data_IF_055330716649
#
_entry.id   IF_055330716649
#
_cell.length_a   1.000
_cell.length_b   1.000
_cell.length_c   1.000
_cell.angle_alpha   90.00
_cell.angle_beta   90.00
_cell.angle_gamma   90.00
#
_symmetry.space_group_name_H-M   'P 1'
#
loop_
_entity.id
_entity.type
_entity.pdbx_description
1 polymer ?
#
# COMPACT_ATOMS: atom_id res chain seq x y z
N UNK A 1 9.76 -0.09 -10.50
CA UNK A 1 10.11 -1.37 -9.77
C UNK A 1 11.15 -1.27 -9.31
N UNK A 2 11.65 -2.15 -8.38
CA UNK A 2 13.15 -2.68 -8.00
C UNK A 2 13.18 -4.31 -7.64
N UNK A 3 14.01 -4.18 -6.71
CA UNK A 3 14.18 -5.51 -5.99
C UNK A 3 14.52 -6.65 -6.55
N UNK A 4 14.80 -6.47 -8.12
CA UNK A 4 15.96 -7.89 -8.90
C UNK A 4 16.78 -8.16 -8.38
N UNK A 5 17.35 -8.87 -7.27
CA UNK A 5 18.39 -9.35 -6.85
C UNK A 5 19.21 -10.44 -7.72
N UNK A 6 18.99 -10.71 -9.05
CA UNK A 6 19.10 -11.57 -9.94
C UNK A 6 20.05 -11.22 -10.88
N UNK A 7 19.30 -9.66 -11.40
CA UNK A 7 19.79 -8.88 -12.42
C UNK A 7 21.45 -7.89 -11.79
N UNK A 8 21.19 -7.64 -10.56
CA UNK A 8 22.41 -6.78 -9.79
C UNK A 8 23.68 -8.19 -8.91
N UNK A 9 23.34 -9.23 -8.77
CA UNK A 9 23.92 -10.34 -7.92
C UNK A 9 24.24 -11.54 -9.29
N UNK A 10 23.52 -11.72 -10.00
CA UNK A 10 24.05 -12.83 -10.94
C UNK A 10 23.22 -14.03 -10.76
N UNK A 11 22.46 -13.83 -9.20
CA UNK A 11 22.03 -15.14 -8.27
C UNK A 11 20.37 -14.35 -7.76
N UNK A 12 19.75 -15.92 -7.72
CA UNK A 12 18.04 -15.46 -6.84
C UNK A 12 18.64 -15.12 -5.29
N UNK A 13 17.40 -14.47 -5.42
CA UNK A 13 17.29 -14.36 -3.65
C UNK A 13 17.41 -15.46 -3.01
N UNK A 14 17.19 -16.79 -3.50
CA UNK A 14 17.55 -18.19 -2.80
C UNK A 14 16.22 -18.25 -1.56
N UNK A 15 15.08 -17.56 -1.74
CA UNK A 15 14.10 -17.43 -1.12
C UNK A 15 13.12 -18.19 -1.99
N UNK A 16 11.98 -18.93 -1.37
CA UNK A 16 10.90 -19.63 -2.38
C UNK A 16 9.90 -18.28 -2.81
N UNK A 17 8.77 -18.43 -3.63
CA UNK A 17 7.99 -17.29 -3.92
C UNK A 17 6.73 -17.87 -3.05
N UNK A 18 6.20 -16.72 -2.66
CA UNK A 18 4.97 -15.98 -1.67
C UNK A 18 3.86 -16.49 -2.93
N UNK A 19 2.44 -16.85 -2.07
CA UNK A 19 1.18 -17.13 -2.62
C UNK A 19 1.20 -15.68 -2.74
N UNK A 20 -0.18 -15.35 -4.05
CA UNK A 20 -1.12 -14.29 -3.70
C UNK A 20 -1.96 -13.77 -2.53
N UNK A 21 -1.47 -12.68 -1.84
CA UNK A 21 -2.35 -11.88 -1.33
C UNK A 21 -3.07 -10.33 -1.07
N UNK A 22 -3.96 -10.68 -2.23
CA UNK A 22 -4.83 -9.79 -3.34
C UNK A 22 -5.93 -9.69 -2.62
N UNK A 23 -6.42 -9.86 -1.78
CA UNK A 23 -7.93 -9.33 -1.17
C UNK A 23 -7.04 -10.02 0.61
N UNK A 24 -8.27 -9.47 1.88
CA UNK A 24 -8.08 -10.05 2.52
C UNK A 24 -9.61 -10.15 2.83
N UNK A 25 -10.43 -11.24 4.46
CA UNK A 25 -11.37 -11.30 4.98
C UNK A 25 -11.17 -10.41 6.28
N UNK A 26 -12.04 -9.27 6.21
CA UNK A 26 -12.10 -8.06 7.33
C UNK A 26 -13.44 -8.08 8.12
N UNK A 27 -13.29 -8.67 9.33
CA UNK A 27 -14.63 -8.64 9.90
C UNK A 27 -14.84 -6.82 10.41
N UNK A 28 -15.87 -6.30 9.77
CA UNK A 28 -16.33 -5.43 10.05
C UNK A 28 -16.21 -4.77 11.54
N UNK A 29 -16.62 -5.33 12.40
CA UNK A 29 -16.43 -5.34 14.09
C UNK A 29 -15.20 -5.02 14.64
N UNK A 30 -14.16 -6.08 14.56
CA UNK A 30 -13.16 -5.59 14.66
C UNK A 30 -11.94 -5.14 14.23
N UNK A 31 -12.19 -5.00 12.56
CA UNK A 31 -11.81 -3.88 12.13
C UNK A 31 -12.45 -2.80 11.13
N UNK A 32 -13.11 -2.34 12.27
CA UNK A 32 -14.18 -0.82 11.30
C UNK A 32 -13.52 0.18 10.60
N UNK A 33 -14.40 0.38 9.01
CA UNK A 33 -13.45 1.27 8.09
C UNK A 33 -13.83 2.63 8.70
N UNK A 34 -12.70 3.40 8.97
CA UNK A 34 -12.36 4.32 9.34
C UNK A 34 -12.44 5.78 8.36
N UNK A 35 -13.39 6.85 8.22
CA UNK A 35 -13.07 7.52 7.36
C UNK A 35 -13.89 7.22 6.09
N UNK A 36 -15.25 6.70 6.26
CA UNK A 36 -16.04 5.82 5.19
C UNK A 36 -16.23 6.96 4.08
N UNK A 37 -15.84 6.81 2.81
CA UNK A 37 -16.24 7.44 1.87
C UNK A 37 -17.98 7.05 1.13
N UNK A 38 -18.76 7.80 1.83
CA UNK A 38 -20.29 7.73 1.80
C UNK A 38 -20.41 6.74 2.77
N UNK A 39 -21.89 6.07 2.87
CA UNK A 39 -22.61 5.92 4.28
C UNK A 39 -22.24 4.88 4.79
N UNK A 40 -21.61 4.77 6.07
CA UNK A 40 -20.73 3.37 6.69
C UNK A 40 -21.01 2.31 6.42
N UNK A 41 -22.16 1.70 6.18
CA UNK A 41 -22.55 0.25 5.90
C UNK A 41 -22.25 0.13 4.40
N UNK A 42 -22.46 1.37 3.25
CA UNK A 42 -22.38 0.92 2.16
C UNK A 42 -21.12 1.28 1.17
N UNK A 43 -20.42 1.75 2.65
CA UNK A 43 -19.03 2.39 2.01
C UNK A 43 -18.05 1.91 1.31
N UNK A 44 -17.41 1.91 0.21
CA UNK A 44 -16.79 0.97 -0.78
C UNK A 44 -15.11 1.52 0.12
N UNK A 45 -14.82 2.69 0.09
CA UNK A 45 -13.86 2.74 0.53
C UNK A 45 -13.30 3.61 1.54
N UNK A 46 -12.37 3.87 2.12
CA UNK A 46 -11.77 4.47 3.97
C UNK A 46 -10.38 3.84 3.75
N UNK A 47 -10.56 3.92 5.37
CA UNK A 47 -8.73 3.64 6.15
C UNK A 47 -9.03 2.43 6.75
N UNK A 48 -7.94 1.92 7.41
CA UNK A 48 -8.02 0.72 8.37
C UNK A 48 -6.48 1.31 8.61
N UNK A 49 -6.06 1.87 10.23
CA UNK A 49 -5.00 2.42 10.79
C UNK A 49 -3.91 3.19 10.09
N UNK A 50 -4.49 4.19 9.30
CA UNK A 50 -4.03 4.94 8.09
C UNK A 50 -3.65 4.47 7.19
N UNK A 51 -4.05 3.07 6.50
CA UNK A 51 -4.19 2.87 5.20
C UNK A 51 -4.97 2.86 4.35
N UNK A 52 -5.23 3.13 3.10
CA UNK A 52 -6.39 2.88 2.18
C UNK A 52 -6.56 2.04 2.51
N UNK A 53 -8.46 1.42 2.36
CA UNK A 53 -8.91 0.01 1.86
C UNK A 53 -9.83 0.63 1.09
N UNK A 54 -10.01 -0.65 0.16
CA UNK A 54 -11.39 -0.99 -0.71
C UNK A 54 -12.41 -1.96 -0.12
N UNK A 55 -13.43 -1.99 0.08
CA UNK A 55 -14.26 -3.10 0.79
C UNK A 55 -15.66 -3.38 0.27
N UNK A 56 -15.90 -4.72 0.32
CA UNK A 56 -17.39 -5.09 0.11
C UNK A 56 -18.38 -3.94 0.73
N UNK A 57 -19.51 -3.40 0.91
CA UNK A 57 -20.62 -3.17 1.88
C UNK A 57 -20.36 -4.23 3.38
N UNK A 58 -20.36 -3.62 4.32
CA UNK A 58 -20.04 -3.95 5.52
C UNK A 58 -21.47 -4.91 5.90
N UNK A 59 -22.84 -4.37 5.64
CA UNK A 59 -24.15 -5.41 5.78
C UNK A 59 -23.75 -6.59 5.07
N UNK A 60 -22.73 -7.19 4.48
CA UNK A 60 -22.23 -8.19 3.62
C UNK A 60 -22.30 -9.42 4.75
N UNK A 61 -21.21 -8.65 5.63
CA UNK A 61 -21.06 -9.51 6.65
C UNK A 61 -21.74 -10.56 7.40
N UNK A 62 -22.65 -9.99 7.62
CA UNK A 62 -24.27 -10.39 8.60
C UNK A 62 -24.50 -12.02 7.36
N UNK A 63 -24.23 -11.52 6.43
CA UNK A 63 -24.74 -13.06 4.83
C UNK A 63 -23.83 -13.62 4.81
N UNK A 64 -22.45 -13.38 5.17
CA UNK A 64 -21.63 -14.12 4.65
C UNK A 64 -21.14 -15.22 5.90
N UNK A 65 -20.64 -16.59 5.09
CA UNK A 65 -20.54 -17.63 6.36
C UNK A 65 -19.56 -17.52 7.86
N UNK A 66 -18.41 -16.34 6.88
CA UNK A 66 -17.14 -16.20 7.70
C UNK A 66 -17.49 -14.75 8.66
N UNK A 67 -18.96 -14.30 8.73
CA UNK A 67 -18.66 -12.88 9.41
C UNK A 67 -18.24 -11.73 8.90
N UNK A 68 -17.19 -11.49 7.24
CA UNK A 68 -16.74 -11.35 7.09
C UNK A 68 -17.06 -10.44 5.72
N UNK A 69 -16.27 -9.44 5.49
CA UNK A 69 -16.30 -8.75 4.05
C UNK A 69 -15.15 -8.89 3.30
N UNK A 70 -15.43 -9.46 1.84
CA UNK A 70 -13.78 -9.04 0.90
C UNK A 70 -13.29 -7.41 1.03
N UNK A 71 -12.10 -7.46 1.59
CA UNK A 71 -11.34 -5.93 1.69
C UNK A 71 -9.75 -6.41 0.71
N UNK A 72 -9.44 -5.02 0.32
CA UNK A 72 -8.27 -4.83 -0.08
C UNK A 72 -7.13 -3.56 0.13
N UNK A 73 -6.36 -3.11 -0.40
CA UNK A 73 -5.69 -2.24 -0.52
C UNK A 73 -5.52 -1.92 -1.68
N UNK A 74 -6.28 -0.73 -2.10
CA UNK A 74 -6.52 -0.10 -3.30
C UNK A 74 -4.68 0.60 -3.48
N UNK A 75 -4.04 0.55 -5.12
CA UNK A 75 -2.83 0.65 -5.44
C UNK A 75 -2.87 2.73 -5.62
N UNK A 76 -3.29 3.23 -4.51
CA UNK A 76 -2.91 4.85 -3.86
C UNK A 76 -1.53 5.07 -4.20
N UNK A 77 -1.36 6.10 -4.24
CA UNK A 77 -0.18 6.89 -4.48
C UNK A 77 0.54 6.43 -3.52
N UNK A 78 2.02 6.63 -3.19
CA UNK A 78 2.45 5.61 -2.04
C UNK A 78 2.35 4.72 -1.58
N UNK A 79 1.74 3.23 -2.02
CA UNK A 79 1.41 2.34 -1.60
C UNK A 79 2.32 1.61 -2.06
N UNK A 80 3.44 0.31 -1.47
CA UNK A 80 3.70 -0.63 -2.27
C UNK A 80 3.15 -1.80 -2.14
N UNK A 81 3.88 -2.48 -3.57
CA UNK A 81 3.43 -3.82 -3.51
C UNK A 81 4.13 -4.83 -4.09
N UNK A 82 4.08 -5.84 -4.35
CA UNK A 82 4.64 -7.38 -5.11
C UNK A 82 5.11 -6.92 -6.41
N UNK A 83 5.73 -7.20 -7.60
CA UNK A 83 5.98 -7.24 -8.74
C UNK A 83 6.00 -9.13 -8.98
N UNK A 84 5.07 -9.53 -9.62
CA UNK A 84 4.87 -10.99 -10.29
C UNK A 84 4.83 -11.16 -11.90
N UNK A 85 4.70 -12.43 -12.06
CA UNK A 85 4.86 -12.96 -13.36
C UNK A 85 3.52 -13.16 -13.41
N UNK A 86 2.78 -13.42 -14.79
CA UNK A 86 1.38 -14.22 -15.37
C UNK A 86 0.81 -15.39 -13.66
N UNK A 87 1.57 -15.82 -13.29
CA UNK A 87 1.75 -16.71 -12.48
C UNK A 87 1.29 -15.72 -11.49
N UNK A 88 -0.10 -16.34 -10.56
CA UNK A 88 -0.51 -14.99 -9.45
C UNK A 88 0.78 -15.68 -7.84
N UNK A 89 1.24 -16.95 -8.09
CA UNK A 89 2.07 -17.14 -6.58
C UNK A 89 3.71 -17.01 -7.27
N UNK A 90 3.77 -16.49 -7.98
CA UNK A 90 5.49 -16.36 -8.73
C UNK A 90 6.03 -14.91 -8.02
N UNK A 91 5.14 -13.84 -6.70
CA UNK A 91 5.94 -12.72 -6.15
C UNK A 91 7.13 -13.39 -5.67
N UNK A 92 8.30 -12.34 -5.60
CA UNK A 92 9.20 -12.54 -4.96
C UNK A 92 10.61 -11.62 -4.47
N UNK A 93 11.33 -11.19 -4.59
CA UNK A 93 12.21 -10.08 -3.92
C UNK A 93 11.74 -8.89 -4.72
N UNK A 94 11.30 -8.97 -6.07
CA UNK A 94 10.41 -7.88 -6.87
C UNK A 94 9.52 -6.88 -6.39
N UNK A 95 9.36 -5.42 -6.08
CA UNK A 95 8.45 -4.99 -5.42
C UNK A 95 8.24 -3.21 -6.24
N UNK A 96 7.26 -2.86 -6.41
CA UNK A 96 7.24 -1.54 -6.90
C UNK A 96 6.32 -0.41 -5.70
N UNK A 97 6.40 0.83 -5.69
CA UNK A 97 6.53 1.90 -4.93
C UNK A 97 5.69 2.57 -5.85
N UNK A 98 4.47 2.60 -5.69
CA UNK A 98 3.03 3.90 -6.64
C UNK A 98 3.31 5.17 -6.40
N UNK A 99 3.74 5.50 -7.30
CA UNK A 99 3.60 6.76 -8.12
C UNK A 99 2.43 7.33 -8.27
N UNK A 100 1.58 7.07 -8.90
CA UNK A 100 -0.28 7.46 -8.83
C UNK A 100 -0.85 6.34 -8.75
N UNK A 101 -2.24 6.34 -8.50
CA UNK A 101 -3.44 5.61 -8.82
C UNK A 101 -3.27 4.99 -9.57
N UNK A 102 -3.26 3.39 -9.65
CA UNK A 102 -3.58 2.45 -10.77
C UNK A 102 -4.44 1.23 -9.81
N UNK A 103 -5.93 1.57 -10.48
CA UNK A 103 -6.44 0.79 -9.87
C UNK A 103 -6.87 -0.66 -10.85
N UNK A 104 -6.13 -1.07 -12.30
CA UNK A 104 -5.99 -1.94 -12.67
C UNK A 104 -4.94 -3.23 -11.72
N UNK A 105 -4.76 -2.94 -10.72
CA UNK A 105 -3.40 -3.67 -9.91
C UNK A 105 -4.42 -4.21 -8.91
N UNK A 106 -5.48 -3.29 -8.59
CA UNK A 106 -6.08 -3.98 -7.41
C UNK A 106 -6.60 -5.18 -7.69
N UNK A 107 -6.90 -5.88 -6.62
CA UNK A 107 -7.14 -7.77 -6.27
C UNK A 107 -6.53 -8.32 -7.33
N UNK A 108 -5.38 -8.09 -7.97
CA UNK A 108 -4.41 -9.14 -9.09
C UNK A 108 -2.85 -9.13 -8.22
N UNK A 109 -2.40 -8.20 -7.36
CA UNK A 109 -1.20 -7.66 -6.54
C UNK A 109 -1.46 -7.80 -5.24
N UNK A 110 -0.27 -8.33 -4.68
CA UNK A 110 -0.35 -8.14 -2.91
C UNK A 110 0.29 -6.66 -2.75
N UNK A 111 -0.53 -5.74 -2.17
CA UNK A 111 -0.28 -4.42 -1.52
C UNK A 111 0.37 -4.49 -0.38
N UNK A 112 1.37 -4.70 0.35
CA UNK A 112 1.88 -4.92 1.50
C UNK A 112 2.29 -3.64 2.63
N UNK A 113 2.21 -2.58 1.82
CA UNK A 113 2.52 -1.56 2.19
C UNK A 113 2.52 -0.10 1.99
N UNK A 114 2.97 0.89 2.58
CA UNK A 114 2.73 2.48 2.09
C UNK A 114 4.18 2.99 2.19
N UNK A 115 4.66 4.38 1.72
CA UNK A 115 5.70 5.12 2.07
C UNK A 115 4.97 5.94 3.33
N UNK A 116 6.09 6.36 4.09
CA UNK A 116 5.86 6.88 5.62
C UNK A 116 6.68 8.22 5.35
N UNK A 117 7.35 8.26 4.65
CA UNK A 117 8.21 9.45 4.75
C UNK A 117 9.03 9.11 3.03
N UNK A 118 9.93 10.07 2.43
CA UNK A 118 10.42 10.32 1.14
C UNK A 118 9.57 9.79 0.43
N UNK A 119 8.04 10.28 0.00
CA UNK A 119 7.47 9.92 -1.09
C UNK A 119 7.45 11.14 -2.20
N UNK A 120 7.89 11.94 -2.16
CA UNK A 120 9.15 13.15 -2.90
C UNK A 120 10.37 11.91 -3.44
N UNK A 121 10.78 11.54 -2.51
CA UNK A 121 12.02 10.69 -3.34
C UNK A 121 11.53 9.68 -4.21
N UNK A 122 10.69 9.01 -3.83
CA UNK A 122 9.98 7.95 -4.99
C UNK A 122 9.52 8.62 -6.24
N UNK A 123 8.78 10.15 -6.13
CA UNK A 123 8.12 10.57 -7.51
C UNK A 123 9.93 11.04 -8.24
N UNK A 124 10.64 11.18 -7.67
CA UNK A 124 12.38 11.31 -7.98
C UNK A 124 13.28 10.40 -8.93
N UNK A 125 12.67 9.31 -8.42
CA UNK A 125 13.19 8.13 -8.97
C UNK A 125 13.16 8.38 -10.37
N UNK A 126 14.39 8.21 -11.75
CA UNK A 126 14.29 8.14 -12.90
C UNK A 126 13.11 7.18 -13.67
N UNK A 127 12.57 7.55 -14.35
CA UNK A 127 12.03 7.04 -15.27
C UNK A 127 11.98 6.44 -16.80
N UNK A 128 11.85 5.14 -16.99
CA UNK A 128 11.99 4.94 -18.70
C UNK A 128 11.05 5.50 -19.71
N UNK A 129 10.92 5.40 -20.63
CA UNK A 129 9.98 5.81 -21.63
C UNK A 129 8.88 4.11 -21.65
N UNK A 130 7.74 5.27 -22.08
CA UNK A 130 6.42 3.83 -22.35
C UNK A 130 6.93 2.88 -23.25
N UNK A 131 7.43 3.57 -24.33
CA UNK A 131 8.02 2.69 -25.49
C UNK A 131 9.17 1.37 -25.26
N UNK A 132 9.42 1.27 -23.97
CA UNK A 132 10.22 0.58 -23.74
C UNK A 132 10.09 -0.15 -22.34
N UNK A 133 8.82 -0.48 -22.41
CA UNK A 133 8.48 -0.61 -21.05
C UNK A 133 8.62 -0.38 -19.74
N UNK A 134 9.03 1.08 -19.62
CA UNK A 134 9.48 1.67 -18.59
C UNK A 134 11.02 1.12 -18.34
N UNK A 135 12.38 0.87 -19.52
CA UNK A 135 13.30 0.14 -19.04
C UNK A 135 14.00 1.27 -18.99
N UNK A 136 15.19 1.52 -17.65
CA UNK A 136 15.85 2.76 -17.68
C UNK A 136 17.52 2.17 -17.83
N UNK A 137 18.29 3.27 -18.62
CA UNK A 137 19.80 2.63 -18.75
C UNK A 137 20.41 3.07 -17.55
N UNK A 138 20.27 4.16 -16.93
CA UNK A 138 21.30 4.58 -15.34
C UNK A 138 20.29 4.35 -14.31
N UNK A 139 19.08 3.27 -14.07
CA UNK A 139 18.19 3.18 -12.79
C UNK A 139 19.01 4.31 -11.81
N UNK A 140 18.30 4.46 -10.66
CA UNK A 140 18.40 4.83 -9.33
C UNK A 140 18.72 3.75 -8.33
N UNK A 141 19.53 3.62 -7.68
CA UNK A 141 19.73 2.41 -6.96
C UNK A 141 19.46 1.93 -5.42
N UNK A 142 18.70 1.27 -4.98
CA UNK A 142 18.67 0.88 -3.65
C UNK A 142 19.89 0.42 -3.27
N UNK A 143 20.46 1.21 -2.56
CA UNK A 143 22.21 1.14 -1.84
C UNK A 143 21.84 0.08 -0.67
N UNK A 144 20.86 0.16 0.34
CA UNK A 144 20.30 -0.65 1.24
C UNK A 144 19.20 -0.41 1.69
N UNK A 145 18.52 -1.82 2.55
CA UNK A 145 17.19 -1.89 3.15
C UNK A 145 17.64 -2.29 4.43
N UNK A 146 16.78 -1.41 5.20
CA UNK A 146 16.97 -2.36 6.98
C UNK A 146 15.54 -2.78 7.46
N UNK A 147 16.04 -3.56 8.67
CA UNK A 147 14.13 -3.42 9.32
C UNK A 147 14.47 -2.56 10.48
N UNK A 148 14.00 -1.69 11.11
CA UNK A 148 14.16 -0.64 12.10
C UNK A 148 14.51 -1.82 13.23
N UNK A 149 13.42 -2.73 13.44
CA UNK A 149 13.89 -3.47 14.98
C UNK A 149 14.97 -4.17 14.75
N UNK A 150 15.87 -4.41 13.74
CA UNK A 150 17.13 -5.15 13.86
C UNK A 150 18.22 -3.64 14.30
N UNK A 151 17.53 -2.71 14.18
CA UNK A 151 18.81 -1.65 14.22
C UNK A 151 19.20 -1.56 15.87
N UNK A 152 20.17 -0.86 16.44
CA UNK A 152 20.23 -0.21 17.99
C UNK A 152 19.38 0.43 18.31
N UNK A 153 18.76 0.66 19.30
CA UNK A 153 17.83 0.96 19.76
C UNK A 153 17.60 2.59 19.67
N UNK A 154 19.10 2.90 20.06
CA UNK A 154 19.59 4.36 19.63
C UNK A 154 19.53 4.98 17.96
N UNK A 155 19.39 4.28 17.17
CA UNK A 155 19.22 4.45 16.17
C UNK A 155 18.06 4.22 15.49
N UNK A 156 17.09 3.85 15.98
CA UNK A 156 15.88 2.90 15.33
C UNK A 156 15.18 4.07 15.32
N UNK A 157 14.31 4.62 13.63
CA UNK A 157 13.83 6.00 13.80
C UNK A 157 12.01 5.52 14.39
N UNK A 158 11.52 6.64 15.10
CA UNK A 158 10.52 6.25 15.71
C UNK A 158 9.33 7.30 14.32
N UNK A 159 7.99 6.55 14.06
CA UNK A 159 7.51 6.38 13.20
C UNK A 159 5.92 6.71 13.76
N UNK A 160 5.17 8.19 14.01
CA UNK A 160 3.76 8.07 14.18
C UNK A 160 3.16 8.28 12.95
N UNK A 161 1.50 7.60 12.88
CA UNK A 161 0.97 8.09 12.06
C UNK A 161 -0.52 8.71 12.48
N UNK A 162 -0.76 9.46 12.12
CA UNK A 162 -2.07 10.41 12.19
C UNK A 162 -3.19 9.46 12.49
N UNK A 163 -3.46 9.11 13.68
CA UNK A 163 -4.97 8.05 13.44
C UNK A 163 -6.38 8.68 13.03
N UNK A 164 -7.17 7.87 11.51
CA UNK A 164 -7.42 7.71 10.49
C UNK A 164 -8.78 8.17 11.33
N UNK A 165 -9.39 7.45 12.64
CA UNK A 165 -10.25 7.23 13.12
C UNK A 165 -10.87 9.14 14.14
N UNK A 166 -9.40 9.37 14.55
CA UNK A 166 -9.29 10.60 15.26
C UNK A 166 -9.91 12.32 14.65
N UNK A 167 -10.32 13.07 15.66
CA UNK A 167 -10.81 13.97 15.21
C UNK A 167 -10.54 14.81 13.98
N UNK A 168 -8.86 15.07 14.08
CA UNK A 168 -7.81 16.29 13.60
C UNK A 168 -7.98 15.11 11.81
N UNK A 169 -8.27 13.40 11.68
CA UNK A 169 -8.14 13.35 10.38
C UNK A 169 -9.49 13.30 9.54
N UNK A 170 -10.58 13.54 10.13
CA UNK A 170 -12.10 14.02 10.05
C UNK A 170 -11.87 15.74 9.16
N UNK A 171 -11.32 16.22 10.38
CA UNK A 171 -11.06 17.86 9.72
C UNK A 171 -10.53 18.04 8.33
N UNK A 172 -9.34 17.16 8.36
CA UNK A 172 -8.43 17.19 6.82
C UNK A 172 -9.60 16.62 6.20
N UNK A 173 -10.28 16.07 6.07
CA UNK A 173 -11.36 15.69 4.87
C UNK A 173 -12.47 16.73 4.34
N UNK A 174 -12.49 16.95 5.40
CA UNK A 174 -13.67 17.88 5.29
C UNK A 174 -13.96 19.00 4.81
N UNK A 175 -11.97 19.19 4.76
CA UNK A 175 -11.26 20.85 3.93
C UNK A 175 -11.25 20.14 2.61
N UNK A 176 -11.29 18.79 2.03
CA UNK A 176 -11.23 18.40 0.95
C UNK A 176 -11.94 18.31 0.39
N UNK A 177 -13.41 18.35 0.72
CA UNK A 177 -14.48 17.72 0.19
C UNK A 177 -15.04 16.99 -0.43
N UNK A 178 -16.23 16.03 -0.73
CA UNK A 178 -16.46 14.76 -0.72
C UNK A 178 -15.36 14.20 -2.24
N UNK A 179 -15.06 12.89 -2.36
CA UNK A 179 -14.30 12.11 -3.14
C UNK A 179 -15.32 11.46 -3.36
N UNK A 180 -14.82 10.51 -5.04
CA UNK A 180 -15.16 9.65 -4.54
C UNK A 180 -14.67 8.24 -4.66
N UNK A 181 -13.25 8.31 -4.38
CA UNK A 181 -12.13 7.47 -4.38
C UNK A 181 -11.05 7.31 -3.12
N UNK A 182 -10.75 6.51 -2.36
CA UNK A 182 -9.75 6.99 -1.70
C UNK A 182 -8.35 7.56 -2.28
N UNK A 183 -8.19 7.13 -2.98
CA UNK A 183 -6.58 7.34 -3.63
C UNK A 183 -6.54 8.90 -3.92
N UNK A 184 -7.71 9.92 -3.72
CA UNK A 184 -7.82 10.94 -3.89
C UNK A 184 -7.70 12.13 -2.94
N UNK A 185 -8.01 10.72 -1.69
CA UNK A 185 -7.05 12.14 0.03
C UNK A 185 -6.24 12.16 -0.35
N UNK A 186 -5.57 12.94 0.51
CA UNK A 186 -4.43 13.43 1.00
C UNK A 186 -3.80 12.25 1.45
N UNK A 187 -2.20 12.21 1.34
CA UNK A 187 -1.83 10.53 2.13
C UNK A 187 -2.14 10.75 3.86
N UNK A 188 -2.23 9.88 4.65
CA UNK A 188 -2.51 10.45 5.97
C UNK A 188 -1.30 10.43 6.73
N UNK A 189 -0.97 11.77 7.18
CA UNK A 189 -0.11 12.51 8.15
C UNK A 189 0.70 11.44 8.58
N UNK A 190 2.11 11.90 8.29
CA UNK A 190 3.01 10.82 9.36
C UNK A 190 4.29 11.85 9.85
N UNK A 191 4.42 11.52 11.38
CA UNK A 191 5.61 12.27 11.56
C UNK A 191 6.79 11.26 11.61
N UNK A 192 7.85 11.46 11.49
CA UNK A 192 9.50 10.43 11.96
C UNK A 192 10.45 11.45 12.33
N UNK A 193 10.79 11.12 13.43
CA UNK A 193 11.68 11.65 14.11
C UNK A 193 13.11 10.83 13.74
N UNK A 194 14.07 10.52 13.47
CA UNK A 194 15.28 10.07 13.31
C UNK A 194 16.55 10.18 13.70
#
# INVERSE_FOLDING_TARGET
QGGDIFALHGRDSGLPDVEGEFTFRRDPLEMPLEAAIGPDDTAKFGYVKGFPIGTQASFFAEMSADEKVESYMPHCRGVVSTARTEDPNSANAQFFLMRYQADHLDKNYTAWGRVVEGEDVVLAIKSGPSATDGLVHNPDILKSAKIAADLPAAERPKVWVMRTDGPKFRESLAAQGEVPHVCELTSVLTAVEN
#
